data_IF_292589693930
#
_entry.id   IF_292589693930
#
_cell.length_a   1.000
_cell.length_b   1.000
_cell.length_c   1.000
_cell.angle_alpha   90.00
_cell.angle_beta   90.00
_cell.angle_gamma   90.00
#
_symmetry.space_group_name_H-M   'P 1'
#
loop_
_entity.id
_entity.type
_entity.pdbx_description
1 polymer ?
#
# COMPACT_ATOMS: atom_id res chain seq x y z
N UNK A 1 22.94 1.69 -1.42
CA UNK A 1 23.63 1.02 -3.13
C UNK A 1 22.48 2.20 -3.97
N UNK A 2 23.46 3.17 -4.42
CA UNK A 2 22.64 3.45 -5.85
C UNK A 2 22.80 2.65 -6.87
N UNK A 3 23.76 1.70 -7.19
CA UNK A 3 23.57 0.35 -7.52
C UNK A 3 22.62 -0.75 -7.25
N UNK A 4 22.02 -0.72 -6.61
CA UNK A 4 20.87 -1.15 -6.10
C UNK A 4 19.67 -0.60 -6.78
N UNK A 5 19.78 -0.43 -7.91
CA UNK A 5 18.24 -0.61 -8.91
C UNK A 5 17.41 -1.47 -8.52
N UNK A 6 16.57 -1.41 -7.85
CA UNK A 6 15.55 -2.33 -7.85
C UNK A 6 14.82 -2.65 -9.25
N UNK A 7 14.67 -4.14 -9.63
CA UNK A 7 14.79 -4.09 -10.93
C UNK A 7 13.04 -3.16 -11.45
N UNK A 8 12.72 -2.67 -11.89
CA UNK A 8 11.50 -1.07 -12.47
C UNK A 8 10.74 -2.63 -11.95
N UNK A 9 9.51 -2.56 -11.54
CA UNK A 9 8.36 -2.98 -11.50
C UNK A 9 7.91 -3.41 -12.86
N UNK A 10 7.22 -4.44 -13.21
CA UNK A 10 6.49 -4.59 -14.25
C UNK A 10 5.24 -3.80 -14.61
N UNK A 11 4.75 -3.86 -15.81
CA UNK A 11 4.05 -2.79 -16.02
C UNK A 11 2.55 -3.71 -16.17
N UNK A 12 1.56 -3.07 -15.38
CA UNK A 12 0.36 -3.63 -14.88
C UNK A 12 -0.88 -3.97 -16.17
N UNK A 13 -0.37 -3.36 -16.93
CA UNK A 13 -0.98 -3.96 -18.26
C UNK A 13 0.18 -5.02 -18.89
N UNK A 14 1.18 -5.52 -18.55
CA UNK A 14 2.05 -6.53 -19.48
C UNK A 14 1.47 -7.82 -18.01
N UNK A 15 1.58 -7.47 -17.07
CA UNK A 15 1.06 -8.09 -15.75
C UNK A 15 -0.50 -9.09 -16.11
N UNK A 16 -1.55 -8.14 -16.49
CA UNK A 16 -2.62 -8.21 -16.53
C UNK A 16 -2.79 -9.43 -17.67
N UNK A 17 -2.51 -9.39 -18.76
CA UNK A 17 -2.38 -9.52 -20.12
C UNK A 17 -1.95 -10.83 -19.92
N UNK A 18 -0.88 -11.22 -19.32
CA UNK A 18 -0.07 -12.48 -18.91
C UNK A 18 -0.64 -13.65 -17.57
N UNK A 19 -1.47 -13.01 -17.50
CA UNK A 19 -1.83 -13.62 -15.69
C UNK A 19 -3.70 -13.45 -16.00
N UNK A 20 -4.29 -14.30 -16.58
CA UNK A 20 -5.59 -14.48 -16.71
C UNK A 20 -6.17 -14.60 -14.89
N UNK A 21 -5.54 -15.20 -14.22
CA UNK A 21 -6.06 -15.31 -13.10
C UNK A 21 -5.99 -14.11 -12.26
N UNK A 22 -5.39 -12.95 -12.74
CA UNK A 22 -4.55 -11.83 -11.74
C UNK A 22 -6.18 -11.07 -11.70
N UNK A 23 -6.39 -10.62 -9.95
CA UNK A 23 -7.40 -9.75 -10.06
C UNK A 23 -7.18 -7.69 -10.20
N UNK A 24 -8.05 -7.51 -10.73
CA UNK A 24 -7.66 -5.98 -10.95
C UNK A 24 -8.28 -4.80 -9.66
N UNK A 25 -8.00 -4.44 -9.09
CA UNK A 25 -8.51 -3.32 -8.42
C UNK A 25 -9.77 -2.02 -9.33
N UNK A 26 -10.74 -1.74 -8.52
CA UNK A 26 -11.66 -1.19 -9.50
C UNK A 26 -10.58 0.31 -9.45
N UNK A 27 -10.96 1.14 -10.07
CA UNK A 27 -10.15 2.44 -10.87
C UNK A 27 -10.43 3.74 -8.83
N UNK A 28 -10.13 3.11 -8.08
CA UNK A 28 -10.81 4.09 -6.32
C UNK A 28 -9.38 4.76 -6.37
N UNK A 29 -8.39 4.58 -6.32
CA UNK A 29 -7.67 4.45 -5.85
C UNK A 29 -6.64 6.26 -6.66
N UNK A 30 -5.73 7.40 -5.75
CA UNK A 30 -5.47 7.77 -6.55
C UNK A 30 -3.91 7.66 -5.75
N UNK A 31 -2.83 8.09 -6.48
CA UNK A 31 -1.45 7.75 -6.35
C UNK A 31 -1.15 9.03 -5.99
N UNK A 32 0.07 8.75 -4.18
CA UNK A 32 0.77 9.50 -3.80
C UNK A 32 2.19 8.91 -3.71
N UNK A 33 3.20 9.49 -3.24
CA UNK A 33 4.20 9.31 -3.00
C UNK A 33 5.57 9.42 -4.29
N UNK A 34 6.60 9.28 -4.11
CA UNK A 34 7.91 9.88 -4.83
C UNK A 34 7.33 8.53 -5.47
N UNK A 35 7.41 7.58 -5.67
CA UNK A 35 7.20 6.49 -6.92
C UNK A 35 5.83 6.37 -7.55
N UNK A 36 5.91 6.32 -8.37
CA UNK A 36 4.32 5.85 -9.22
C UNK A 36 4.24 4.30 -9.23
N UNK A 37 5.23 3.87 -9.63
CA UNK A 37 5.07 2.20 -9.90
C UNK A 37 6.17 1.46 -8.76
N UNK A 38 5.14 0.43 -8.38
CA UNK A 38 5.86 -0.22 -7.32
C UNK A 38 5.24 -1.58 -7.31
N UNK A 39 6.36 -2.50 -6.74
CA UNK A 39 5.42 -3.98 -6.19
C UNK A 39 5.99 -5.08 -5.37
N UNK A 40 5.68 -5.85 -4.77
CA UNK A 40 6.08 -6.32 -3.97
C UNK A 40 4.72 -7.95 -3.55
N UNK A 41 5.41 -8.02 -2.25
CA UNK A 41 4.56 -9.18 -1.09
C UNK A 41 3.66 -8.49 -0.53
N UNK A 42 2.68 -9.21 -0.09
CA UNK A 42 1.68 -8.33 0.27
C UNK A 42 1.32 -8.50 2.17
N UNK A 43 1.92 -7.18 2.71
CA UNK A 43 1.63 -7.77 4.10
C UNK A 43 -0.25 -7.06 4.47
N UNK A 44 -1.35 -7.55 4.94
CA UNK A 44 -2.37 -6.97 5.54
C UNK A 44 -2.37 -6.34 7.15
N UNK A 45 -3.42 -6.06 6.67
CA UNK A 45 -4.24 -4.70 8.13
C UNK A 45 -5.69 -4.73 7.85
N UNK A 46 -6.09 -4.71 8.96
CA UNK A 46 -7.36 -4.07 8.53
C UNK A 46 -7.64 -3.19 9.87
N UNK A 47 -7.73 -2.13 9.89
CA UNK A 47 -8.06 -1.17 11.10
C UNK A 47 -9.13 -0.11 10.77
N UNK A 48 -9.92 0.55 11.54
CA UNK A 48 -11.02 0.98 11.37
C UNK A 48 -11.03 2.92 12.16
N UNK A 49 -10.44 3.59 11.53
CA UNK A 49 -10.04 5.51 12.40
C UNK A 49 -9.01 4.78 13.34
N UNK A 50 -8.56 4.07 12.96
CA UNK A 50 -7.24 3.91 14.44
C UNK A 50 -5.95 3.16 13.55
N UNK A 51 -4.91 4.49 14.01
CA UNK A 51 -3.37 4.15 12.61
C UNK A 51 -2.30 3.51 13.79
N UNK A 52 -2.97 2.33 15.23
CA UNK A 52 -1.97 2.23 16.01
C UNK A 52 -1.34 1.31 15.32
N UNK A 53 -1.98 0.08 14.30
CA UNK A 53 -1.35 -1.09 13.82
C UNK A 53 -0.55 -0.65 12.45
N UNK A 54 -0.97 0.29 12.11
CA UNK A 54 -0.31 0.99 11.06
C UNK A 54 1.03 1.15 11.24
N UNK A 55 1.53 2.06 11.91
CA UNK A 55 2.68 2.92 12.46
C UNK A 55 3.53 1.41 13.12
N UNK A 56 3.01 0.17 14.14
CA UNK A 56 3.72 -0.76 14.44
C UNK A 56 4.03 -1.80 13.08
N UNK A 57 3.65 -1.77 12.08
CA UNK A 57 3.99 -2.50 10.91
C UNK A 57 5.03 -1.80 10.09
N UNK A 58 4.65 -0.67 10.04
CA UNK A 58 5.77 0.44 9.58
C UNK A 58 6.98 0.29 10.08
N UNK A 59 7.00 0.19 11.35
CA UNK A 59 8.44 -0.04 12.20
C UNK A 59 8.96 -1.18 11.99
N UNK A 60 8.43 -2.43 11.78
CA UNK A 60 9.24 -2.98 11.08
C UNK A 60 9.66 -3.17 10.05
N UNK A 61 10.87 -4.13 9.71
CA UNK A 61 11.40 -4.40 8.36
C UNK A 61 10.42 -4.76 7.38
N UNK A 62 10.59 -3.78 6.16
CA UNK A 62 9.45 -3.77 5.21
C UNK A 62 10.01 -4.91 4.26
N UNK A 63 11.30 -5.29 4.27
CA UNK A 63 11.24 -6.39 3.37
C UNK A 63 10.81 -6.07 1.74
N UNK A 64 10.83 -5.01 1.56
CA UNK A 64 10.38 -4.87 -0.29
C UNK A 64 8.86 -5.12 -0.34
N UNK A 65 8.12 -5.47 0.96
CA UNK A 65 6.87 -5.38 0.51
C UNK A 65 5.81 -4.37 0.66
N UNK A 66 4.53 -4.82 0.19
CA UNK A 66 3.52 -3.71 -0.04
C UNK A 66 2.70 -3.64 1.48
N UNK A 67 2.75 -2.63 2.22
CA UNK A 67 1.76 -2.56 3.12
C UNK A 67 0.33 -2.57 2.35
N UNK A 68 -1.01 -3.68 2.73
CA UNK A 68 -2.18 -3.19 2.33
C UNK A 68 -2.69 -3.07 3.82
N UNK A 69 -3.75 -1.69 3.82
CA UNK A 69 -4.41 -1.42 4.68
C UNK A 69 -5.71 -1.09 4.61
N UNK A 70 -6.52 -2.59 5.21
CA UNK A 70 -8.02 -1.89 4.79
C UNK A 70 -8.57 -0.81 5.81
N UNK A 71 -9.29 0.25 5.71
CA UNK A 71 -9.08 1.03 6.35
C UNK A 71 -10.97 1.27 6.02
N UNK A 72 -11.44 0.32 6.01
CA UNK A 72 -13.20 0.27 6.05
C UNK A 72 -13.77 1.17 4.64
N UNK A 73 -12.38 1.76 4.15
CA UNK A 73 -13.38 2.88 3.30
C UNK A 73 -13.58 4.29 4.00
N UNK A 74 -12.97 4.54 5.02
CA UNK A 74 -13.60 5.98 5.88
C UNK A 74 -12.65 6.75 5.61
N UNK A 75 -13.18 7.99 5.15
CA UNK A 75 -12.82 9.11 4.70
C UNK A 75 -13.06 10.19 5.70
N UNK A 76 -13.00 9.78 7.18
CA UNK A 76 -13.38 10.71 8.19
C UNK A 76 -11.61 11.33 8.85
N UNK A 77 -11.05 10.64 8.77
CA UNK A 77 -9.65 10.60 9.34
C UNK A 77 -9.10 9.87 8.30
N UNK A 78 -7.76 10.53 8.52
CA UNK A 78 -6.40 10.18 7.47
C UNK A 78 -5.27 8.78 8.51
N UNK A 79 -5.27 7.76 8.03
CA UNK A 79 -4.63 6.55 8.48
C UNK A 79 -2.88 6.39 8.21
N UNK A 80 -2.75 7.10 7.37
CA UNK A 80 -0.90 7.44 6.77
C UNK A 80 -0.77 8.95 6.93
N UNK A 81 0.18 9.57 7.47
CA UNK A 81 0.27 10.58 6.91
C UNK A 81 1.98 10.75 6.62
N UNK A 82 2.60 11.76 6.75
CA UNK A 82 4.22 12.31 6.82
C UNK A 82 5.25 11.47 7.15
N UNK A 83 5.37 11.01 8.97
CA UNK A 83 5.96 10.45 9.74
C UNK A 83 5.82 8.87 8.76
N UNK A 84 4.62 8.40 8.93
CA UNK A 84 4.52 7.06 8.60
C UNK A 84 5.11 6.92 7.15
N UNK A 85 4.98 7.69 6.06
CA UNK A 85 5.75 7.14 5.33
C UNK A 85 7.35 7.43 5.02
N UNK A 86 7.76 7.80 5.65
CA UNK A 86 9.06 8.33 5.92
C UNK A 86 9.22 6.69 6.40
N UNK A 87 8.98 6.93 8.02
CA UNK A 87 9.14 5.13 8.50
C UNK A 87 9.23 4.07 7.04
N UNK A 88 8.18 3.98 6.69
CA UNK A 88 7.84 3.11 5.59
C UNK A 88 8.59 2.78 4.68
N UNK A 89 9.23 4.29 4.19
CA UNK A 89 10.51 4.09 3.26
C UNK A 89 12.06 3.77 3.90
N UNK A 90 12.03 4.17 5.08
CA UNK A 90 13.12 4.01 5.83
C UNK A 90 13.83 2.87 6.09
N UNK A 91 12.40 1.73 6.31
CA UNK A 91 12.59 0.74 6.36
C UNK A 91 11.92 -0.40 5.69
N UNK A 92 12.40 -0.38 4.49
CA UNK A 92 12.35 -0.83 3.04
C UNK A 92 11.11 -1.47 2.88
N UNK A 93 9.81 -0.99 2.61
CA UNK A 93 8.81 -1.00 2.55
C UNK A 93 8.46 -0.31 0.82
N UNK A 94 8.12 -1.01 0.21
CA UNK A 94 7.97 -0.98 -1.37
C UNK A 94 6.64 0.03 -1.97
N UNK A 95 5.89 -0.09 -1.20
CA UNK A 95 4.59 0.83 -0.84
C UNK A 95 3.33 0.40 0.01
N UNK A 96 2.74 1.20 0.30
CA UNK A 96 1.26 1.35 0.83
C UNK A 96 0.10 1.41 0.25
N UNK A 97 -0.75 0.25 0.22
CA UNK A 97 -2.18 0.54 -0.43
C UNK A 97 -3.01 0.98 0.69
N UNK A 98 -4.30 2.13 0.94
CA UNK A 98 -4.57 1.99 1.52
C UNK A 98 -6.51 2.37 1.25
N UNK A 99 -7.19 1.63 1.91
CA UNK A 99 -8.54 1.49 1.39
C UNK A 99 -9.04 2.81 2.67
N UNK A 100 -8.78 3.92 2.99
CA UNK A 100 -9.15 5.26 3.38
C UNK A 100 -8.73 6.25 2.70
N UNK A 101 -8.22 7.61 3.34
CA UNK A 101 -7.43 8.32 3.03
C UNK A 101 -6.10 8.53 3.63
N UNK A 102 -5.16 9.07 3.23
CA UNK A 102 -3.85 10.03 3.89
C UNK A 102 -3.60 11.44 4.06
N UNK A 103 -2.80 11.73 4.73
CA UNK A 103 -2.19 13.62 5.15
C UNK A 103 -1.38 13.50 4.74
N UNK A 104 -0.51 15.13 4.53
CA UNK A 104 0.67 15.35 4.40
C UNK A 104 0.93 14.80 2.90
N UNK A 105 0.35 15.47 2.25
CA UNK A 105 0.61 15.15 0.71
C UNK A 105 2.40 15.39 0.43
N UNK A 106 2.16 16.64 0.36
CA UNK A 106 3.98 16.98 -0.25
C UNK A 106 4.64 16.44 0.95
N UNK A 107 4.88 15.97 1.91
CA UNK A 107 5.72 14.70 2.55
C UNK A 107 6.10 13.21 2.64
N UNK A 108 4.46 12.85 1.36
CA UNK A 108 4.40 11.98 1.27
C UNK A 108 5.24 11.99 -0.11
N UNK A 109 5.36 12.58 -1.26
CA UNK A 109 5.62 12.63 -2.33
C UNK A 109 7.17 13.03 -2.20
N UNK A 110 7.59 13.40 -1.25
CA UNK A 110 9.13 13.59 -0.79
C UNK A 110 9.85 12.36 -0.96
N UNK A 111 9.03 11.10 -0.50
CA UNK A 111 9.70 9.67 0.03
C UNK A 111 9.73 9.01 -1.05
N UNK A 112 10.32 8.04 -0.83
CA UNK A 112 10.85 6.99 -2.34
C UNK A 112 9.87 5.99 -1.79
N UNK A 113 8.58 5.86 -1.78
CA UNK A 113 7.95 4.95 -1.65
C UNK A 113 6.64 5.31 -2.28
N UNK A 114 6.00 3.87 -3.05
CA UNK A 114 4.63 4.06 -3.53
C UNK A 114 3.06 4.65 -2.86
N UNK A 115 2.49 4.87 -2.83
CA UNK A 115 1.41 4.95 -1.99
C UNK A 115 0.06 5.22 -2.54
N UNK A 116 -1.03 4.40 -2.48
CA UNK A 116 -2.23 4.61 -2.75
C UNK A 116 -3.65 4.60 -2.07
N UNK A 117 -4.06 5.69 -2.36
CA UNK A 117 -5.69 6.01 -1.01
C UNK A 117 -6.14 6.40 -2.20
N UNK A 118 -7.76 6.56 -1.45
CA UNK A 118 -9.02 7.03 -1.90
C UNK A 118 -8.74 8.21 -1.76
N UNK A 119 -8.51 9.23 -1.03
CA UNK A 119 -8.52 10.87 -1.01
C UNK A 119 -7.35 11.37 0.63
N UNK A 120 -7.18 12.42 0.21
CA UNK A 120 -6.49 13.31 1.61
C UNK A 120 -7.03 13.63 2.32
N UNK A 121 -7.37 13.53 3.71
CA UNK A 121 -7.80 14.01 4.51
C UNK A 121 -7.07 14.81 5.64
N UNK A 122 -7.57 16.30 6.02
CA UNK A 122 -6.18 16.70 6.54
C UNK A 122 -6.28 16.53 8.28
N UNK A 123 -7.56 15.63 8.80
CA UNK A 123 -7.77 15.33 10.21
C UNK A 123 -6.98 13.69 10.61
N UNK A 124 -5.92 13.63 11.56
CA UNK A 124 -5.32 12.44 12.62
C UNK A 124 -6.27 11.51 12.81
N UNK A 125 -6.11 10.17 12.38
CA UNK A 125 -6.86 9.24 13.50
C UNK A 125 -6.72 9.14 14.57
N UNK A 126 -7.64 8.44 15.27
CA UNK A 126 -7.21 7.85 16.59
C UNK A 126 -6.03 7.51 17.21
N UNK A 127 -5.46 7.06 18.49
CA UNK A 127 -3.74 6.42 18.38
C UNK A 127 -4.66 6.12 19.92
N UNK A 128 -3.96 4.18 19.82
CA UNK A 128 -3.43 4.36 21.02
C UNK A 128 -4.54 2.93 21.50
N UNK A 129 -5.82 2.34 20.32
CA UNK A 129 -6.70 1.67 21.12
C UNK A 129 -5.65 0.18 20.38
N UNK A 130 -4.80 0.26 19.70
CA UNK A 130 -4.36 -1.26 18.98
C UNK A 130 -5.45 -2.03 18.60
N UNK A 131 -6.63 -1.19 18.06
CA UNK A 131 -6.89 -1.95 17.50
C UNK A 131 -7.82 -2.19 15.94
N UNK A 132 -7.81 -3.77 15.78
CA UNK A 132 -7.65 -4.09 14.10
C UNK A 132 -6.88 -5.56 14.30
N UNK A 133 -6.92 -6.14 13.37
CA UNK A 133 -6.55 -7.64 12.44
C UNK A 133 -5.43 -7.47 11.63
N UNK A 134 -4.01 -8.28 12.11
CA UNK A 134 -3.06 -8.44 11.48
C UNK A 134 -2.73 -9.75 10.34
N UNK A 135 -2.30 -9.63 9.19
CA UNK A 135 -1.68 -10.50 8.71
C UNK A 135 -3.41 -11.11 7.81
N UNK A 136 -5.01 -11.09 8.19
CA UNK A 136 -6.11 -11.59 7.59
C UNK A 136 -5.78 -11.48 6.00
N UNK A 137 -6.63 -12.00 5.39
CA UNK A 137 -7.12 -11.73 4.34
C UNK A 137 -8.06 -10.52 4.02
N UNK A 138 -8.24 -9.50 3.20
CA UNK A 138 -8.59 -8.17 3.12
C UNK A 138 -9.31 -7.69 2.12
N UNK A 139 -10.45 -7.53 1.72
CA UNK A 139 -11.23 -7.29 0.57
C UNK A 139 -12.05 -5.93 0.39
N UNK A 140 -11.27 -5.46 -0.55
CA UNK A 140 -11.67 -4.23 -0.91
C UNK A 140 -11.45 -4.02 -2.34
N UNK A 141 -12.64 -2.70 -3.51
CA UNK A 141 -12.27 -2.78 -4.69
C UNK A 141 -11.89 -3.93 -5.45
N UNK A 142 -13.43 -4.60 -5.26
CA UNK A 142 -13.56 -5.73 -5.97
C UNK A 142 -12.23 -7.10 -5.55
N UNK A 143 -11.68 -6.63 -5.31
CA UNK A 143 -10.44 -7.59 -4.90
C UNK A 143 -10.14 -8.30 -3.40
N UNK A 144 -9.33 -9.55 -3.20
CA UNK A 144 -9.24 -10.04 -2.32
C UNK A 144 -7.55 -10.02 -1.79
N UNK A 145 -7.01 -9.29 -1.13
CA UNK A 145 -5.57 -9.12 -0.77
C UNK A 145 -5.23 -10.60 0.55
N UNK A 146 -4.19 -11.35 0.46
CA UNK A 146 -3.76 -12.18 0.97
C UNK A 146 -2.77 -11.63 1.31
N UNK A 147 -1.85 -12.23 2.98
CA UNK A 147 -0.07 -12.01 2.69
C UNK A 147 0.33 -13.43 2.31
N UNK A 148 1.37 -12.42 1.77
CA UNK A 148 2.67 -13.04 0.91
C UNK A 148 1.88 -13.56 -0.38
N UNK A 149 1.12 -13.17 -0.89
CA UNK A 149 0.97 -12.91 -2.42
C UNK A 149 1.33 -11.53 -2.62
N UNK A 150 0.97 -11.08 -4.05
CA UNK A 150 1.94 -10.04 -4.83
C UNK A 150 0.97 -9.25 -5.45
N UNK A 151 1.38 -7.96 -5.29
CA UNK A 151 0.56 -6.86 -5.84
C UNK A 151 1.51 -5.99 -6.53
N UNK A 152 1.08 -5.86 -7.77
CA UNK A 152 1.62 -4.85 -8.51
C UNK A 152 1.25 -3.14 -8.89
N UNK A 153 1.37 -2.14 -8.83
CA UNK A 153 0.74 -0.98 -9.10
C UNK A 153 1.22 -0.32 -9.48
N UNK A 154 0.75 1.07 -10.83
CA UNK A 154 1.73 1.89 -11.46
C UNK A 154 0.43 2.76 -11.77
N UNK A 155 0.96 3.56 -13.28
CA UNK A 155 0.01 4.52 -13.18
C UNK A 155 -1.35 4.29 -13.57
N UNK A 156 -1.85 3.09 -14.40
CA UNK A 156 -2.53 2.19 -14.65
C UNK A 156 -4.19 1.33 -14.17
N UNK A 157 -3.54 1.14 -12.97
CA UNK A 157 -3.83 0.43 -12.06
C UNK A 157 -3.15 -0.68 -10.95
N UNK A 158 -4.01 -1.23 -10.14
CA UNK A 158 -3.34 -2.23 -9.02
C UNK A 158 -3.80 -3.62 -9.42
N UNK A 159 -3.07 -4.71 -9.87
CA UNK A 159 -2.93 -6.22 -9.97
C UNK A 159 -2.44 -6.60 -8.67
N UNK A 160 -3.47 -7.67 -8.29
CA UNK A 160 -3.12 -8.75 -7.77
C UNK A 160 -2.99 -10.06 -8.28
N UNK A 161 -1.79 -10.71 -7.75
CA UNK A 161 -1.70 -12.08 -8.18
C UNK A 161 -1.29 -13.05 -6.85
N UNK A 162 -1.03 -14.63 -7.49
CA UNK A 162 -0.43 -15.49 -6.00
C UNK A 162 0.47 -15.25 -5.51
N UNK A 163 0.77 -14.93 -6.72
CA UNK A 163 3.23 -15.11 -6.55
C UNK A 163 3.72 -14.09 -7.53
N UNK A 164 4.53 -13.69 -7.21
CA UNK A 164 5.48 -12.70 -8.03
C UNK A 164 5.44 -13.04 -9.92
N UNK A 165 5.61 -12.42 -10.42
CA UNK A 165 5.39 -12.45 -11.88
C UNK A 165 6.21 -12.97 -12.49
N UNK A 166 6.11 -13.79 -13.36
CA UNK A 166 7.28 -14.13 -14.24
C UNK A 166 8.19 -13.17 -14.86
N UNK A 167 10.02 -13.00 -14.69
CA UNK A 167 10.20 -11.84 -15.37
C UNK A 167 10.55 -12.56 -16.55
#
# INVERSE_FOLDING_TARGET
DPLMTSSPSPATTDVSDANPEAQVCDPLFQSFGGRTAFSGPIATLKVFEDNSLVRAAVEQPGEGRVLVVDGGGSLRCALVGGNLAVLAAENGWAGVVVNGAVRDVEEIDAQPIGVRALAAHPRRSEKGMHSGQIGIPVIFAGVVFREGEWVCADRDGIVVLPQAPAS
#
